data_IF_089068687502
#
_entry.id   IF_089068687502
#
_cell.length_a   1.000
_cell.length_b   1.000
_cell.length_c   1.000
_cell.angle_alpha   90.00
_cell.angle_beta   90.00
_cell.angle_gamma   90.00
#
_symmetry.space_group_name_H-M   'P 1'
#
loop_
_entity.id
_entity.type
_entity.pdbx_description
1 polymer ?
#
# COMPACT_ATOMS: atom_id res chain seq x y z
N UNK A 1 8.90 -15.12 -3.99
CA UNK A 1 9.40 -13.89 -3.82
C UNK A 1 10.74 -13.64 -4.01
N UNK A 2 11.21 -12.73 -4.95
CA UNK A 2 12.43 -12.25 -5.20
C UNK A 2 13.61 -12.63 -3.79
N UNK A 3 14.80 -13.08 -4.17
CA UNK A 3 15.50 -12.95 -3.20
C UNK A 3 16.37 -11.39 -3.48
N UNK A 4 16.96 -11.28 -1.56
CA UNK A 4 17.32 -9.54 -1.77
C UNK A 4 18.31 -9.55 -2.75
N UNK A 5 19.37 -10.12 -2.89
CA UNK A 5 20.57 -9.92 -3.74
C UNK A 5 20.56 -11.98 -5.24
N UNK A 6 20.12 -11.11 -6.55
CA UNK A 6 19.84 -11.83 -7.52
C UNK A 6 21.24 -11.85 -8.61
N UNK A 7 21.75 -12.78 -9.46
CA UNK A 7 23.04 -12.81 -10.03
C UNK A 7 22.63 -12.40 -11.63
N UNK A 8 21.25 -12.39 -11.70
CA UNK A 8 20.79 -12.27 -13.06
C UNK A 8 19.00 -11.62 -13.58
N UNK A 9 18.79 -11.06 -13.94
CA UNK A 9 17.18 -10.77 -14.15
C UNK A 9 16.33 -12.02 -13.83
N UNK A 10 16.99 -13.05 -14.44
CA UNK A 10 15.86 -14.62 -14.92
C UNK A 10 15.33 -15.05 -13.35
N UNK A 11 16.23 -15.12 -12.61
CA UNK A 11 15.95 -15.20 -11.27
C UNK A 11 15.36 -14.52 -10.31
N UNK A 12 14.45 -13.11 -10.59
CA UNK A 12 13.82 -12.40 -10.04
C UNK A 12 12.80 -12.81 -10.25
N UNK A 13 12.04 -13.11 -9.19
CA UNK A 13 10.84 -13.81 -9.06
C UNK A 13 9.50 -12.54 -8.85
N UNK A 14 8.54 -12.55 -7.97
CA UNK A 14 7.51 -11.35 -7.64
C UNK A 14 8.58 -10.94 -6.67
N UNK A 15 8.55 -9.35 -6.82
CA UNK A 15 9.53 -8.30 -5.94
C UNK A 15 8.73 -8.42 -4.78
N UNK A 16 9.33 -7.49 -3.53
CA UNK A 16 7.88 -6.65 -2.77
C UNK A 16 7.34 -6.01 -3.18
N UNK A 17 7.66 -4.86 -3.96
CA UNK A 17 6.86 -3.69 -4.96
C UNK A 17 6.25 -4.33 -5.55
N UNK A 18 5.75 -5.29 -6.28
CA UNK A 18 5.25 -5.92 -7.21
C UNK A 18 3.60 -6.45 -6.45
N UNK A 19 4.75 -7.28 -5.19
CA UNK A 19 3.42 -7.65 -4.63
C UNK A 19 2.66 -6.43 -3.82
N UNK A 20 3.15 -5.80 -3.43
CA UNK A 20 1.95 -4.45 -3.02
C UNK A 20 1.93 -3.88 -3.67
N UNK A 21 1.68 -3.50 -5.08
CA UNK A 21 1.33 -2.92 -6.06
C UNK A 21 0.70 -3.29 -7.65
N UNK A 22 1.01 -4.31 -7.86
CA UNK A 22 0.36 -5.43 -8.88
C UNK A 22 -0.69 -6.06 -8.96
N UNK A 23 -1.61 -6.10 -9.70
CA UNK A 23 -2.44 -7.18 -9.30
C UNK A 23 -3.16 -6.92 -11.17
N UNK A 24 -4.09 -7.88 -11.54
CA UNK A 24 -5.41 -7.82 -12.47
C UNK A 24 -6.35 -6.80 -12.10
N UNK A 25 -7.19 -6.29 -13.18
CA UNK A 25 -8.00 -5.22 -12.90
C UNK A 25 -9.19 -5.62 -12.27
N UNK A 26 -9.44 -6.32 -11.92
CA UNK A 26 -10.76 -7.13 -11.39
C UNK A 26 -9.98 -7.58 -10.09
N UNK A 27 -9.12 -7.46 -9.60
CA UNK A 27 -7.80 -8.36 -8.12
C UNK A 27 -7.85 -7.27 -7.36
N UNK A 28 -7.47 -6.98 -6.25
CA UNK A 28 -6.75 -6.25 -4.93
C UNK A 28 -5.45 -7.21 -5.27
N UNK A 29 -4.05 -6.20 -5.35
CA UNK A 29 -2.98 -6.74 -4.81
C UNK A 29 -2.94 -7.09 -3.54
N UNK A 30 -1.74 -7.88 -3.55
CA UNK A 30 -1.67 -9.13 -1.97
C UNK A 30 -1.48 -7.78 -0.93
N UNK A 31 -0.98 -6.51 -0.94
CA UNK A 31 -1.18 -5.48 0.26
C UNK A 31 -2.72 -5.00 -0.01
N UNK A 32 -3.93 -5.26 -0.86
CA UNK A 32 -4.98 -5.30 -0.31
C UNK A 32 -5.77 -5.84 0.92
N UNK A 33 -5.35 -6.93 1.30
CA UNK A 33 -5.41 -8.00 2.01
C UNK A 33 -4.50 -7.82 2.89
N UNK A 34 -3.56 -7.33 3.54
CA UNK A 34 -2.43 -7.23 4.43
C UNK A 34 -1.99 -5.55 4.48
N UNK A 35 -2.27 -5.32 6.14
CA UNK A 35 -2.48 -4.77 6.93
C UNK A 35 -1.47 -3.32 6.61
N UNK A 36 -0.27 -3.92 6.10
CA UNK A 36 0.96 -2.76 6.14
C UNK A 36 1.95 -2.80 7.49
N UNK A 37 2.94 -2.46 7.75
CA UNK A 37 4.10 -2.66 8.17
C UNK A 37 4.60 -3.71 7.86
N UNK A 38 6.04 -3.85 8.67
CA UNK A 38 7.49 -4.79 8.67
C UNK A 38 7.79 -4.56 7.22
N UNK A 39 7.53 -5.88 6.02
CA UNK A 39 7.97 -5.87 5.01
C UNK A 39 7.54 -5.12 4.49
N UNK A 40 6.31 -4.17 4.03
CA UNK A 40 5.98 -3.19 3.57
C UNK A 40 6.37 -1.81 3.73
N UNK A 41 7.27 -1.92 5.09
CA UNK A 41 8.08 -0.62 5.63
C UNK A 41 9.41 -0.35 5.12
N UNK A 42 9.80 -1.58 5.37
CA UNK A 42 11.38 -2.00 5.90
C UNK A 42 11.80 -3.12 4.92
N UNK A 43 12.91 -3.09 3.98
CA UNK A 43 13.97 -3.88 3.46
C UNK A 43 14.31 -4.64 4.17
N UNK A 44 15.17 -6.12 3.71
CA UNK A 44 15.99 -6.92 4.35
C UNK A 44 16.77 -6.72 5.34
N UNK A 45 17.12 -5.63 5.38
CA UNK A 45 17.98 -5.04 6.03
C UNK A 45 17.94 -4.38 7.42
N UNK A 46 16.23 -4.24 7.24
CA UNK A 46 15.65 -3.23 8.23
C UNK A 46 15.37 -1.64 7.95
N UNK A 47 15.90 -1.54 6.58
CA UNK A 47 16.37 0.08 6.29
C UNK A 47 15.47 0.13 5.43
N UNK A 48 14.19 1.93 5.69
CA UNK A 48 12.80 2.00 5.47
C UNK A 48 13.42 2.46 3.34
N UNK A 49 12.34 1.48 2.44
CA UNK A 49 12.34 1.45 1.58
C UNK A 49 12.04 2.83 0.93
N UNK A 50 11.56 4.07 1.40
CA UNK A 50 11.26 5.11 0.66
C UNK A 50 12.49 6.22 0.91
N UNK A 51 12.58 6.00 2.52
CA UNK A 51 14.08 6.78 2.52
C UNK A 51 15.37 6.73 1.90
N UNK A 52 15.53 4.97 1.88
CA UNK A 52 16.80 4.15 0.81
C UNK A 52 16.69 4.27 -0.49
N UNK A 53 15.86 4.47 -1.29
CA UNK A 53 15.63 4.76 -2.49
C UNK A 53 15.33 6.08 -2.52
N UNK A 54 14.81 6.61 -2.11
CA UNK A 54 15.58 8.66 -2.59
C UNK A 54 17.15 8.69 -2.08
N UNK A 55 17.52 7.99 -0.94
CA UNK A 55 18.61 8.74 -0.99
C UNK A 55 20.28 7.81 -1.90
N UNK A 56 19.52 5.98 -2.68
CA UNK A 56 20.56 5.77 -3.57
C UNK A 56 19.23 5.26 -4.87
N UNK A 57 18.86 6.28 -5.45
CA UNK A 57 18.21 5.77 -6.95
C UNK A 57 18.44 4.76 -7.61
N UNK A 58 19.90 4.44 -7.58
CA UNK A 58 20.35 3.66 -8.37
C UNK A 58 19.62 2.08 -8.32
N UNK A 59 19.41 1.92 -6.82
CA UNK A 59 18.83 0.62 -6.44
C UNK A 59 17.54 0.06 -7.51
N UNK A 60 16.76 0.82 -7.86
CA UNK A 60 15.69 1.21 -8.74
C UNK A 60 16.60 0.08 -10.28
N UNK A 61 17.22 0.16 -10.61
CA UNK A 61 17.91 -0.51 -11.65
C UNK A 61 18.86 -1.70 -11.77
N UNK A 62 19.28 -2.09 -9.96
CA UNK A 62 20.07 -2.58 -9.68
C UNK A 62 19.31 -4.43 -9.86
N UNK A 63 19.79 -5.56 -9.32
CA UNK A 63 19.27 -6.57 -8.86
C UNK A 63 18.77 -7.17 -7.70
N UNK A 64 18.75 -5.81 -6.75
CA UNK A 64 18.22 -5.58 -5.22
C UNK A 64 16.84 -6.51 -5.58
N UNK A 65 16.43 -7.72 -5.13
CA UNK A 65 14.53 -8.01 -4.92
C UNK A 65 13.85 -7.11 -4.20
N UNK A 66 14.33 -6.10 -3.05
CA UNK A 66 13.67 -5.01 -2.27
C UNK A 66 13.76 -3.81 -3.36
N UNK A 67 13.96 -3.44 -4.07
CA UNK A 67 14.55 -2.24 -5.00
C UNK A 67 13.87 -2.47 -6.36
N UNK A 68 14.21 -3.19 -7.43
CA UNK A 68 14.04 -3.05 -8.69
C UNK A 68 12.73 -2.62 -9.10
N UNK A 69 13.05 -1.81 -9.68
CA UNK A 69 11.87 -1.27 -10.72
C UNK A 69 10.89 -0.63 -9.92
N UNK A 70 11.20 -0.71 -8.23
CA UNK A 70 10.42 -0.21 -7.43
C UNK A 70 10.68 1.82 -7.22
N UNK A 71 9.18 2.29 -6.95
CA UNK A 71 9.00 3.48 -7.00
C UNK A 71 8.79 3.80 -5.49
N UNK A 72 9.19 3.51 -4.18
CA UNK A 72 8.90 3.49 -2.71
C UNK A 72 9.32 5.12 -2.68
N UNK A 73 10.14 5.54 -3.39
CA UNK A 73 10.95 7.29 -3.21
C UNK A 73 9.70 8.19 -3.63
N UNK A 74 9.20 7.40 -4.59
CA UNK A 74 7.47 8.09 -4.79
C UNK A 74 6.20 7.79 -4.31
N UNK A 75 5.66 6.80 -3.71
CA UNK A 75 4.92 6.48 -3.30
C UNK A 75 4.85 6.17 -1.77
N UNK A 76 6.36 6.30 -1.14
CA UNK A 76 6.11 6.18 -0.20
C UNK A 76 5.92 4.40 0.39
N UNK A 77 6.27 4.11 1.91
CA UNK A 77 5.59 2.81 2.00
C UNK A 77 4.44 2.59 2.05
N UNK A 78 3.51 1.17 2.85
CA UNK A 78 2.58 0.75 3.31
C UNK A 78 2.58 0.68 5.07
N UNK A 79 2.58 1.54 5.80
CA UNK A 79 2.45 1.35 7.48
C UNK A 79 1.27 0.32 7.61
N UNK A 80 1.68 0.14 8.66
CA UNK A 80 0.77 -0.73 9.72
C UNK A 80 -0.82 -0.12 9.67
N UNK A 81 -1.80 -0.23 8.77
CA UNK A 81 -2.88 0.41 9.43
C UNK A 81 -4.00 -0.70 10.63
N UNK A 82 -4.18 0.58 11.64
CA UNK A 82 -4.92 0.15 12.19
C UNK A 82 -6.37 0.21 12.14
N UNK A 83 -6.56 0.77 11.26
CA UNK A 83 -8.26 1.34 11.00
C UNK A 83 -8.82 0.12 9.93
N UNK A 84 -7.98 -0.44 9.27
CA UNK A 84 -8.27 -1.69 8.50
C UNK A 84 -9.39 -2.53 9.01
N UNK A 85 -9.13 -3.01 10.16
CA UNK A 85 -9.78 -4.04 10.76
C UNK A 85 -10.42 -3.34 11.78
N UNK A 86 -10.29 -2.59 12.32
CA UNK A 86 -11.17 -1.67 13.43
C UNK A 86 -11.63 -0.56 13.39
N UNK A 87 -11.88 0.71 12.12
CA UNK A 87 -12.65 0.94 12.13
C UNK A 87 -14.35 0.45 11.32
N UNK A 88 -15.24 0.29 11.92
CA UNK A 88 -16.43 -0.01 11.03
C UNK A 88 -16.53 0.90 9.68
N UNK A 89 -16.08 1.71 9.67
CA UNK A 89 -16.36 2.59 8.13
C UNK A 89 -15.49 2.47 6.95
N UNK A 90 -14.39 1.87 6.90
CA UNK A 90 -13.35 1.32 6.41
C UNK A 90 -13.33 1.44 5.13
N UNK A 91 -13.04 2.14 4.27
CA UNK A 91 -13.21 2.43 2.62
C UNK A 91 -12.39 1.40 1.90
N UNK A 92 -12.76 0.19 1.55
CA UNK A 92 -11.72 -1.04 1.40
C UNK A 92 -11.29 -0.64 -0.23
N UNK A 93 -12.44 -0.38 -0.98
CA UNK A 93 -12.39 -0.48 -2.19
C UNK A 93 -11.56 0.99 -2.52
N UNK A 94 -11.28 2.39 -1.46
CA UNK A 94 -10.67 3.49 -1.49
C UNK A 94 -9.19 2.78 -1.53
N UNK A 95 -9.14 1.89 -0.87
CA UNK A 95 -7.44 1.39 0.02
C UNK A 95 -6.69 0.89 -1.04
N UNK A 96 -7.57 -0.08 -1.90
CA UNK A 96 -7.12 -1.03 -3.33
C UNK A 96 -6.97 0.23 -4.41
N UNK A 97 -7.92 1.61 -4.78
CA UNK A 97 -7.07 2.38 -5.31
C UNK A 97 -6.48 3.04 -5.10
N UNK A 98 -6.24 3.85 -3.73
CA UNK A 98 -4.93 4.03 -3.58
C UNK A 98 -3.41 2.81 -3.83
N UNK A 99 -3.50 1.67 -3.46
CA UNK A 99 -2.27 1.07 -3.73
C UNK A 99 -2.06 0.47 -5.19
N UNK A 100 -3.44 0.49 -5.45
CA UNK A 100 -3.11 0.15 -7.59
C UNK A 100 -2.60 1.42 -7.77
N UNK A 101 -2.98 2.89 -7.60
CA UNK A 101 -2.29 4.10 -8.40
C UNK A 101 -0.74 4.38 -7.74
N UNK A 102 -0.25 3.23 -6.95
CA UNK A 102 1.23 3.25 -6.02
C UNK A 102 0.83 4.26 -5.24
N UNK A 103 0.13 5.03 -4.40
CA UNK A 103 -0.41 6.00 -3.70
C UNK A 103 -0.23 5.09 -1.94
N UNK A 104 0.68 4.53 -1.48
CA UNK A 104 0.78 3.70 -0.60
C UNK A 104 0.79 4.35 0.97
N UNK A 105 1.70 5.81 1.09
CA UNK A 105 1.95 6.52 2.09
C UNK A 105 0.20 6.63 2.39
N UNK A 106 -0.25 6.76 1.37
CA UNK A 106 -1.60 8.04 2.02
C UNK A 106 -3.10 6.83 1.84
N UNK A 107 -3.03 5.72 1.34
CA UNK A 107 -3.36 4.83 1.33
C UNK A 107 -4.66 4.44 2.47
N UNK A 108 -3.74 4.87 4.03
CA UNK A 108 -4.56 4.13 5.18
C UNK A 108 -5.37 5.72 5.57
N UNK A 109 -5.37 6.85 5.06
CA UNK A 109 -5.49 8.34 5.35
C UNK A 109 -6.97 8.32 4.61
N UNK A 110 -6.97 7.96 3.11
CA UNK A 110 -8.23 7.53 2.03
C UNK A 110 -8.50 6.82 2.75
N UNK A 111 -8.34 5.61 2.68
CA UNK A 111 -9.67 4.74 3.91
C UNK A 111 -10.10 4.69 5.30
N UNK A 112 -9.41 5.21 5.69
CA UNK A 112 -9.73 5.77 7.02
C UNK A 112 -10.86 6.59 6.99
N UNK A 113 -11.28 8.03 5.70
CA UNK A 113 -11.58 8.18 5.72
C UNK A 113 -11.78 9.82 6.13
N UNK A 114 -10.30 10.09 6.43
CA UNK A 114 -9.61 11.28 7.15
C UNK A 114 -9.60 12.11 6.34
N UNK A 115 -8.80 11.73 5.38
CA UNK A 115 -8.62 12.78 4.36
C UNK A 115 -9.39 12.57 2.30
N UNK A 116 -9.26 13.36 1.51
CA UNK A 116 -9.44 12.94 0.15
C UNK A 116 -7.30 12.95 -0.31
N UNK A 117 -7.46 12.01 -1.29
CA UNK A 117 -6.28 12.35 -1.61
C UNK A 117 -6.25 12.57 -3.40
N UNK A 118 -5.60 13.83 -3.28
CA UNK A 118 -5.50 14.37 -5.08
C UNK A 118 -4.74 13.63 -5.57
N UNK A 119 -4.91 13.15 -6.77
CA UNK A 119 -3.52 13.20 -7.61
C UNK A 119 -3.00 11.32 -7.54
N UNK A 120 -2.53 10.79 -8.47
CA UNK A 120 -1.96 9.31 -8.52
C UNK A 120 -0.69 9.32 -8.68
N UNK A 121 0.48 8.51 -8.69
CA UNK A 121 1.97 8.32 -9.49
C UNK A 121 1.61 7.18 -10.27
N UNK A 122 1.03 6.42 -10.50
CA UNK A 122 1.02 5.47 -11.14
C UNK A 122 -0.55 5.49 -12.01
N UNK A 123 -1.08 5.49 -13.08
CA UNK A 123 -2.71 5.39 -13.93
C UNK A 123 -2.82 3.98 -13.99
N UNK A 124 -3.62 2.99 -13.27
CA UNK A 124 -3.95 1.63 -13.61
C UNK A 124 -4.73 1.11 -14.56
N UNK A 125 -5.04 2.41 -15.51
CA UNK A 125 -5.91 2.11 -16.89
C UNK A 125 -5.02 2.55 -17.94
N UNK A 126 -4.30 3.53 -18.07
CA UNK A 126 -3.18 3.87 -19.21
C UNK A 126 -1.79 2.69 -18.55
N UNK A 127 -1.61 2.30 -17.62
CA UNK A 127 -0.63 1.73 -17.24
C UNK A 127 0.84 2.54 -17.19
N UNK A 128 0.67 4.41 -16.66
CA UNK A 128 1.81 4.84 -17.13
C UNK A 128 1.81 5.48 -15.32
N UNK A 129 3.31 6.00 -15.58
CA UNK A 129 3.58 6.82 -14.29
C UNK A 129 3.13 8.40 -15.09
N UNK A 130 2.18 8.77 -13.92
CA UNK A 130 1.92 10.22 -14.35
C UNK A 130 2.68 11.31 -14.18
N UNK A 131 3.81 11.53 -13.52
CA UNK A 131 4.94 12.27 -13.45
C UNK A 131 3.74 13.38 -11.86
N UNK A 132 2.63 13.12 -11.18
CA UNK A 132 2.22 13.92 -10.33
C UNK A 132 2.51 13.53 -9.15
N UNK A 133 2.56 14.23 -8.14
CA UNK A 133 2.58 14.24 -6.25
C UNK A 133 1.45 14.17 -6.01
N UNK A 134 1.12 13.19 -4.98
CA UNK A 134 -0.13 12.74 -4.30
C UNK A 134 -0.25 14.02 -3.14
N UNK A 135 -1.44 14.56 -2.83
CA UNK A 135 -1.47 15.24 -1.82
C UNK A 135 -2.71 15.43 -1.14
N UNK A 136 -2.80 15.27 0.02
CA UNK A 136 -4.14 14.91 1.10
C UNK A 136 -4.71 16.19 1.28
N UNK A 137 -5.96 16.26 0.73
CA UNK A 137 -6.92 17.10 1.79
C UNK A 137 -7.60 16.73 3.05
N UNK A 138 -7.09 16.88 3.94
CA UNK A 138 -8.02 16.56 5.41
C UNK A 138 -9.46 17.17 5.65
N UNK A 139 -10.06 15.89 6.52
CA UNK A 139 -11.73 16.74 6.30
C UNK A 139 -11.33 17.21 7.65
N UNK A 140 -11.03 18.82 8.03
CA UNK A 140 -10.99 19.17 9.17
C UNK A 140 -11.94 18.76 10.31
N UNK A 141 -13.46 18.56 10.18
CA UNK A 141 -14.13 18.24 11.03
C UNK A 141 -14.08 17.41 11.72
N UNK A 142 -12.76 16.74 11.19
CA UNK A 142 -12.78 15.43 12.45
C UNK A 142 -11.81 15.68 13.48
N UNK A 143 -10.87 16.96 13.02
CA UNK A 143 -10.19 17.04 14.24
C UNK A 143 -10.37 18.33 14.99
N UNK A 144 -9.77 18.48 15.99
CA UNK A 144 -10.09 19.20 16.99
C UNK A 144 -9.16 20.39 16.68
N UNK A 145 -9.33 21.34 17.56
CA UNK A 145 -8.40 22.57 17.51
C UNK A 145 -6.54 22.56 17.69
N UNK A 146 -6.22 21.43 18.67
CA UNK A 146 -5.54 20.72 18.28
C UNK A 146 -4.69 19.92 17.83
N UNK A 147 -5.43 19.30 16.56
CA UNK A 147 -5.29 18.87 15.71
C UNK A 147 -5.74 17.32 15.97
N UNK A 148 -5.96 16.88 17.49
CA UNK A 148 -6.31 15.43 17.85
C UNK A 148 -7.84 14.81 17.24
N UNK A 149 -7.92 14.11 16.69
CA UNK A 149 -8.83 13.25 16.64
C UNK A 149 -9.61 11.80 17.39
N UNK A 150 -10.82 11.40 17.71
CA UNK A 150 -11.05 10.49 18.01
C UNK A 150 -11.47 9.49 17.00
N UNK A 151 -10.72 8.32 16.66
CA UNK A 151 -11.18 7.62 15.76
C UNK A 151 -11.90 6.64 16.12
N UNK A 152 -13.25 6.41 15.56
CA UNK A 152 -13.85 4.92 15.75
C UNK A 152 -13.52 3.72 15.84
N UNK A 153 -12.43 3.58 17.06
CA UNK A 153 -12.28 2.28 16.61
C UNK A 153 -12.76 1.33 17.50
N UNK A 154 -13.30 -0.18 16.64
CA UNK A 154 -14.27 -1.09 17.61
C UNK A 154 -12.66 -1.61 19.04
N UNK A 155 -12.85 -1.81 19.90
CA UNK A 155 -12.05 -3.36 20.67
C UNK A 155 -11.84 -4.29 19.88
N UNK A 156 -12.70 -5.11 19.03
CA UNK A 156 -13.60 -5.96 18.96
C UNK A 156 -13.77 -5.56 17.23
N UNK A 157 -12.76 -5.78 16.18
CA UNK A 157 -13.10 -5.78 14.63
C UNK A 157 -14.56 -6.35 14.32
N UNK A 158 -15.27 -5.81 13.10
CA UNK A 158 -16.50 -6.26 12.87
C UNK A 158 -16.44 -7.54 11.95
N UNK A 159 -16.97 -8.33 11.98
CA UNK A 159 -16.81 -9.74 11.10
C UNK A 159 -16.66 -9.36 9.55
N UNK A 160 -17.78 -8.11 9.18
CA UNK A 160 -17.75 -7.35 7.52
C UNK A 160 -15.94 -7.09 7.47
N UNK A 161 -15.18 -6.29 8.27
CA UNK A 161 -13.54 -6.51 8.22
C UNK A 161 -13.04 -7.70 7.71
N UNK A 162 -13.00 -8.41 8.43
CA UNK A 162 -12.28 -9.86 8.20
C UNK A 162 -12.57 -10.61 6.90
N UNK A 163 -14.34 -10.26 6.32
CA UNK A 163 -14.45 -10.93 5.49
C UNK A 163 -14.17 -10.75 3.99
N UNK A 164 -13.30 -9.54 3.79
CA UNK A 164 -13.30 -8.60 2.49
C UNK A 164 -11.73 -9.75 1.89
N UNK A 165 -11.11 -9.91 3.13
CA UNK A 165 -10.01 -10.82 2.97
C UNK A 165 -10.45 -12.08 2.67
N UNK A 166 -11.10 -12.51 3.55
CA UNK A 166 -11.40 -14.27 3.56
C UNK A 166 -12.87 -14.88 2.85
N UNK A 167 -13.44 -13.87 2.74
CA UNK A 167 -14.67 -14.08 1.53
C UNK A 167 -14.52 -14.63 0.18
N UNK A 168 -13.68 -13.53 0.02
CA UNK A 168 -12.95 -14.58 -1.57
C UNK A 168 -11.94 -15.15 -1.77
N UNK A 169 -11.43 -15.24 -0.44
CA UNK A 169 -10.08 -16.24 -0.50
C UNK A 169 -10.87 -17.96 -0.39
N UNK A 170 -11.92 -17.83 0.28
CA UNK A 170 -12.31 -19.31 0.98
C UNK A 170 -13.77 -19.74 -0.50
N UNK A 171 -13.98 -18.59 -1.33
CA UNK A 171 -14.68 -18.96 -2.84
C UNK A 171 -13.60 -19.58 -3.54
N UNK A 172 -12.52 -19.07 -3.83
CA UNK A 172 -11.38 -19.83 -4.29
C UNK A 172 -10.75 -21.56 -4.39
N UNK A 173 -10.88 -21.27 -2.83
CA UNK A 173 -10.54 -22.80 -2.35
C UNK A 173 -11.29 -23.91 -2.65
N UNK A 174 -12.76 -23.20 -3.64
CA UNK A 174 -13.74 -24.76 -3.55
C UNK A 174 -13.74 -25.29 -5.28
N UNK A 175 -12.54 -24.73 -5.67
CA UNK A 175 -12.49 -25.35 -7.12
C UNK A 175 -12.63 -27.01 -7.12
#
# INVERSE_FOLDING_TARGET
MAKKHNESPDEIDITVWQWVTAAPPNLPPCAGCHPGGGPLEYDREGKRYDVTLAANPALRDSLDGDYIGSHWDKSGVLEADCLICHSPEYDWKGRIGQLKSWNLKWAATAAGRLGIVKGRIFDPETKQITGETPTVVYNRRLFNEDGKIVLPINYRPADANCMQCHGPADMKKRG
#
